data_IF_318048918175
#
_entry.id   IF_318048918175
#
_cell.length_a   1.000
_cell.length_b   1.000
_cell.length_c   1.000
_cell.angle_alpha   90.00
_cell.angle_beta   90.00
_cell.angle_gamma   90.00
#
_symmetry.space_group_name_H-M   'P 1'
#
loop_
_entity.id
_entity.type
_entity.pdbx_description
1 polymer ?
#
# COMPACT_ATOMS: atom_id res chain seq x y z
N UNK A 1 5.97 -20.33 -7.62
CA UNK A 1 5.42 -19.56 -8.35
C UNK A 1 3.62 -20.03 -8.26
N UNK A 2 2.62 -19.59 -7.32
CA UNK A 2 1.32 -19.55 -7.40
C UNK A 2 0.89 -18.32 -8.26
N UNK A 3 0.96 -17.34 -8.03
CA UNK A 3 -0.03 -16.26 -8.48
C UNK A 3 0.77 -15.94 -9.62
N UNK A 4 0.07 -15.40 -10.58
CA UNK A 4 0.08 -14.98 -12.39
C UNK A 4 1.11 -13.47 -12.17
N UNK A 5 0.82 -12.86 -11.31
CA UNK A 5 1.04 -11.32 -11.75
C UNK A 5 1.96 -11.07 -10.34
N UNK A 6 2.51 -10.65 -10.07
CA UNK A 6 3.37 -9.92 -8.47
C UNK A 6 3.97 -8.94 -9.16
N UNK A 7 3.41 -8.00 -8.01
CA UNK A 7 3.63 -6.39 -7.87
C UNK A 7 4.39 -6.04 -6.63
N UNK A 8 5.56 -5.39 -6.89
CA UNK A 8 6.77 -4.74 -5.79
C UNK A 8 5.61 -3.34 -5.59
N UNK A 9 5.35 -3.20 -4.45
CA UNK A 9 5.28 -1.73 -4.15
C UNK A 9 6.72 -0.73 -3.22
N UNK A 10 6.58 0.61 -4.10
CA UNK A 10 7.84 0.73 -3.49
C UNK A 10 7.73 2.52 -2.71
N UNK A 11 7.40 2.34 -1.10
CA UNK A 11 7.66 3.57 -0.86
C UNK A 11 9.32 4.96 -1.23
N UNK A 12 8.71 5.62 -1.97
CA UNK A 12 9.54 5.89 -3.06
C UNK A 12 9.75 7.83 -2.55
N UNK A 13 9.88 8.48 -1.45
CA UNK A 13 9.77 9.39 -0.81
C UNK A 13 10.98 10.39 -1.46
N UNK A 14 10.72 11.78 -1.91
CA UNK A 14 11.27 12.97 -2.00
C UNK A 14 12.05 12.99 -0.50
N UNK A 15 13.28 13.86 -0.61
CA UNK A 15 13.96 14.17 0.77
C UNK A 15 13.16 15.79 1.44
N UNK A 16 11.93 16.11 1.31
CA UNK A 16 11.36 17.14 1.56
C UNK A 16 10.07 16.64 1.51
N UNK A 17 9.53 15.46 2.15
CA UNK A 17 8.46 14.57 1.74
C UNK A 17 7.31 15.32 2.85
N UNK A 18 5.99 15.73 2.96
CA UNK A 18 5.41 16.20 3.81
C UNK A 18 5.08 15.17 4.75
N UNK A 19 5.42 13.83 4.98
CA UNK A 19 5.09 12.93 5.82
C UNK A 19 5.97 12.92 6.57
N UNK A 20 7.11 13.96 6.91
CA UNK A 20 8.91 13.64 7.58
C UNK A 20 8.20 14.70 8.62
N UNK A 21 9.03 13.97 9.89
CA UNK A 21 8.87 15.08 10.84
C UNK A 21 9.69 15.78 10.84
N UNK A 22 10.93 15.63 10.60
CA UNK A 22 12.62 16.48 9.68
C UNK A 22 11.46 17.23 9.03
N UNK A 23 11.01 17.46 7.56
CA UNK A 23 10.63 18.08 6.72
C UNK A 23 9.51 19.19 7.30
N UNK A 24 8.86 18.75 8.20
CA UNK A 24 7.93 19.24 9.16
C UNK A 24 8.85 20.23 9.97
N UNK A 25 9.34 20.12 11.09
CA UNK A 25 10.44 20.67 11.71
C UNK A 25 11.46 21.82 11.24
N UNK A 26 11.92 21.57 9.92
CA UNK A 26 12.27 22.19 8.93
C UNK A 26 11.18 23.55 8.67
N UNK A 27 10.37 23.48 8.87
CA UNK A 27 9.16 24.39 7.78
C UNK A 27 9.15 24.19 6.70
N UNK A 28 9.25 23.08 6.30
CA UNK A 28 9.56 23.29 4.57
C UNK A 28 7.88 22.57 4.11
N UNK A 29 7.26 22.26 4.91
CA UNK A 29 5.86 21.75 5.06
C UNK A 29 5.08 22.32 5.63
N UNK A 30 3.74 23.27 4.57
CA UNK A 30 2.80 23.98 5.13
C UNK A 30 1.85 23.15 6.10
N UNK A 31 2.31 23.53 7.42
CA UNK A 31 1.76 22.66 8.62
C UNK A 31 0.47 23.90 9.25
N UNK A 32 -0.55 23.73 9.91
CA UNK A 32 -1.42 24.46 10.67
C UNK A 32 -0.62 25.26 11.90
N UNK A 33 -0.11 23.93 12.25
CA UNK A 33 0.05 23.65 13.91
C UNK A 33 1.66 25.13 13.56
N UNK A 34 1.02 25.82 14.72
CA UNK A 34 2.55 26.73 14.77
C UNK A 34 3.61 25.87 16.17
N UNK A 35 3.97 24.44 15.70
CA UNK A 35 4.87 24.18 16.25
C UNK A 35 6.33 23.89 15.67
N UNK A 36 7.18 24.78 16.49
CA UNK A 36 8.71 23.95 16.13
C UNK A 36 9.61 23.14 15.85
N UNK A 37 9.31 22.04 16.45
CA UNK A 37 9.56 21.24 16.81
C UNK A 37 8.38 19.70 17.02
N UNK A 38 8.16 19.14 15.91
CA UNK A 38 7.18 17.69 15.69
C UNK A 38 8.15 16.63 16.60
N UNK A 39 7.22 15.60 17.07
CA UNK A 39 7.77 14.01 17.40
C UNK A 39 7.36 13.71 16.45
N UNK A 40 8.11 11.91 16.37
CA UNK A 40 7.51 11.07 15.11
C UNK A 40 6.09 10.30 15.79
N UNK A 41 5.36 10.19 14.85
CA UNK A 41 3.96 9.60 15.43
C UNK A 41 2.98 10.57 15.88
N UNK A 42 3.27 11.64 15.54
CA UNK A 42 2.21 13.11 15.70
C UNK A 42 1.32 13.58 14.52
N UNK A 43 0.12 13.71 14.95
CA UNK A 43 -0.60 14.08 13.84
C UNK A 43 -0.86 15.58 13.38
N UNK A 44 -0.64 16.20 12.48
CA UNK A 44 -0.68 17.65 11.87
C UNK A 44 -1.61 17.33 10.95
N UNK A 45 -2.16 19.08 10.67
CA UNK A 45 -3.13 19.52 9.44
C UNK A 45 -2.32 19.98 8.73
N UNK A 46 -2.12 19.40 7.50
CA UNK A 46 -1.48 20.05 6.13
C UNK A 46 -2.15 20.74 5.67
N UNK A 47 -1.75 22.32 5.63
CA UNK A 47 -2.72 23.02 4.52
C UNK A 47 -3.37 22.94 3.12
N UNK A 48 -4.19 22.80 2.63
CA UNK A 48 -4.31 23.15 0.95
C UNK A 48 -3.06 23.37 0.17
N UNK A 49 -3.12 22.45 -0.69
CA UNK A 49 -2.24 22.42 -1.97
C UNK A 49 -2.78 22.37 -3.05
N UNK A 50 -2.42 22.91 -4.36
CA UNK A 50 -2.70 22.29 -5.84
C UNK A 50 -2.89 21.17 -5.88
N UNK A 51 -2.50 19.37 -5.51
CA UNK A 51 -3.48 18.88 -5.62
C UNK A 51 -3.81 18.36 -4.73
N UNK A 52 -4.09 18.43 -4.02
CA UNK A 52 -4.87 18.28 -2.82
C UNK A 52 -5.46 19.13 -1.54
N UNK A 53 -6.73 18.83 -0.98
CA UNK A 53 -7.24 19.27 0.12
C UNK A 53 -6.58 19.55 1.88
N UNK A 54 -7.07 20.49 2.19
CA UNK A 54 -6.29 20.06 3.75
C UNK A 54 -7.00 18.98 4.27
N UNK A 55 -6.00 18.76 4.68
CA UNK A 55 -6.48 16.71 5.48
C UNK A 55 -4.89 16.49 6.36
N UNK A 56 -5.51 15.49 7.58
CA UNK A 56 -5.12 15.36 8.92
C UNK A 56 -3.48 14.58 8.25
N UNK A 57 -2.12 14.33 8.25
CA UNK A 57 -1.50 13.76 8.18
C UNK A 57 -0.57 12.98 9.77
N UNK A 58 -0.07 11.94 9.89
CA UNK A 58 0.83 11.18 10.55
C UNK A 58 2.26 11.77 9.69
N UNK A 59 2.89 12.70 10.97
CA UNK A 59 4.31 12.48 11.04
C UNK A 59 4.77 10.74 11.16
N UNK A 60 6.12 10.98 10.04
CA UNK A 60 7.13 9.66 10.40
C UNK A 60 8.62 10.18 10.16
N UNK A 61 9.39 9.36 11.20
CA UNK A 61 10.95 9.83 11.01
C UNK A 61 11.23 10.06 9.45
N UNK A 62 11.88 10.44 8.62
CA UNK A 62 12.75 10.17 7.68
C UNK A 62 12.92 8.52 7.12
N UNK A 63 12.33 8.14 6.04
CA UNK A 63 12.33 6.63 5.30
C UNK A 63 12.27 6.57 4.10
N UNK A 64 12.65 5.39 3.40
CA UNK A 64 12.64 5.15 1.90
C UNK A 64 12.61 6.38 1.39
N UNK A 65 13.73 7.03 1.47
CA UNK A 65 14.16 8.13 1.19
C UNK A 65 14.30 7.50 -0.85
N UNK A 66 14.11 8.41 -1.82
CA UNK A 66 14.30 8.36 -3.13
C UNK A 66 15.72 8.26 -3.51
N UNK A 67 16.39 6.74 -4.30
CA UNK A 67 17.84 6.71 -4.44
C UNK A 67 18.64 6.28 -3.44
N UNK A 68 18.35 5.84 -2.27
CA UNK A 68 19.25 5.48 -0.94
C UNK A 68 18.89 4.59 -0.65
N UNK A 69 19.77 4.14 0.30
CA UNK A 69 19.46 2.78 0.96
C UNK A 69 18.25 1.68 1.65
N UNK A 70 17.72 3.12 2.03
CA UNK A 70 16.22 2.99 2.84
C UNK A 70 14.92 2.59 1.93
N UNK A 71 15.12 2.94 0.69
CA UNK A 71 13.97 3.16 -0.29
C UNK A 71 14.49 1.89 -1.02
N UNK A 72 15.46 0.83 -0.69
CA UNK A 72 15.28 -0.46 -1.89
C UNK A 72 14.72 -1.48 -1.10
N UNK A 73 14.30 -2.67 -1.67
CA UNK A 73 13.20 -3.98 -1.03
C UNK A 73 14.98 -4.67 0.02
N UNK A 74 14.18 -5.15 1.08
CA UNK A 74 15.03 -6.11 2.11
C UNK A 74 15.91 -7.08 0.81
N UNK A 75 17.46 -7.29 1.05
CA UNK A 75 18.14 -7.75 0.34
C UNK A 75 17.85 -9.66 -0.23
N UNK A 76 17.29 -9.85 0.84
CA UNK A 76 16.28 -10.99 1.27
C UNK A 76 14.91 -11.25 0.03
N UNK A 77 14.52 -10.18 -0.28
CA UNK A 77 12.84 -10.45 -0.92
C UNK A 77 13.57 -10.48 -2.28
N UNK A 78 13.43 -12.07 -2.93
CA UNK A 78 13.35 -12.34 -3.93
C UNK A 78 12.63 -11.52 -5.09
N UNK A 79 13.24 -10.82 -6.06
CA UNK A 79 12.12 -10.05 -6.89
C UNK A 79 12.99 -10.50 -8.27
N UNK A 80 12.23 -10.84 -9.23
CA UNK A 80 12.20 -11.58 -10.58
C UNK A 80 12.15 -10.62 -11.61
N UNK A 81 12.88 -10.45 -12.89
CA UNK A 81 12.51 -9.62 -14.26
C UNK A 81 11.05 -9.32 -14.11
N UNK A 82 10.69 -10.30 -14.00
CA UNK A 82 8.74 -10.60 -14.51
C UNK A 82 7.72 -9.70 -13.49
N UNK A 83 8.29 -9.72 -12.47
CA UNK A 83 7.63 -8.76 -11.56
C UNK A 83 7.38 -7.10 -11.91
N UNK A 84 6.27 -7.05 -11.63
CA UNK A 84 5.81 -5.19 -11.96
C UNK A 84 6.84 -4.57 -10.39
N UNK A 85 6.34 -3.47 -10.98
CA UNK A 85 6.67 -2.29 -9.76
C UNK A 85 5.79 -1.48 -9.79
N UNK A 86 5.41 -0.84 -8.56
CA UNK A 86 4.71 0.46 -8.36
C UNK A 86 5.43 1.31 -7.55
N UNK A 87 5.80 2.73 -7.94
CA UNK A 87 6.27 3.53 -6.50
C UNK A 87 5.13 4.71 -6.20
N UNK A 88 4.86 4.44 -4.90
CA UNK A 88 4.20 5.64 -4.17
C UNK A 88 4.93 6.64 -2.89
N UNK A 89 4.09 7.86 -2.77
CA UNK A 89 4.92 8.70 -1.98
C UNK A 89 5.88 9.46 -2.82
N UNK A 90 5.64 9.67 -4.07
CA UNK A 90 6.57 10.16 -4.92
C UNK A 90 7.24 11.59 -5.11
N UNK A 91 5.27 12.30 -4.76
CA UNK A 91 4.99 13.83 -4.62
C UNK A 91 5.45 14.51 -3.06
N UNK A 92 6.19 15.35 -3.37
CA UNK A 92 6.80 16.18 -1.68
C UNK A 92 5.69 16.28 -0.81
N UNK A 93 4.33 16.70 -1.65
CA UNK A 93 3.58 17.54 -1.00
C UNK A 93 2.06 16.90 0.18
N UNK A 94 2.20 15.29 -0.58
CA UNK A 94 0.93 14.48 -0.70
C UNK A 94 1.50 12.83 -0.17
N UNK A 95 1.26 12.06 0.87
CA UNK A 95 1.39 10.61 1.39
C UNK A 95 0.42 9.81 0.36
N UNK A 96 1.05 8.87 0.57
CA UNK A 96 0.47 7.69 -0.04
C UNK A 96 0.80 6.07 0.54
N UNK A 97 0.03 5.88 1.26
CA UNK A 97 -0.19 4.81 2.35
C UNK A 97 -0.92 3.24 1.37
N UNK A 98 -1.65 3.93 0.00
CA UNK A 98 -2.20 2.67 -0.94
C UNK A 98 -0.93 2.57 -1.66
N UNK A 99 -0.84 1.20 -2.35
CA UNK A 99 -0.25 1.25 -3.98
C UNK A 99 -1.34 1.89 -4.58
N UNK A 100 -2.49 1.46 -4.51
CA UNK A 100 -3.21 2.35 -5.78
C UNK A 100 -3.40 3.74 -6.30
N UNK A 101 -3.83 4.52 -5.29
CA UNK A 101 -3.92 6.10 -5.01
C UNK A 101 -3.18 6.73 -3.69
N UNK A 102 -2.96 7.97 -3.63
CA UNK A 102 -2.36 9.01 -2.71
C UNK A 102 -3.39 8.49 -1.90
N UNK A 103 -3.45 9.32 -0.46
CA UNK A 103 -4.30 9.20 0.96
C UNK A 103 -5.03 10.12 0.65
N UNK A 104 -5.14 10.64 -0.40
CA UNK A 104 -6.83 11.61 -0.62
C UNK A 104 -7.30 11.38 -2.05
N UNK A 105 -6.52 10.16 -2.61
CA UNK A 105 -7.29 9.63 -4.24
C UNK A 105 -7.21 10.81 -5.42
N UNK A 106 -6.43 11.91 -5.03
CA UNK A 106 -6.09 12.96 -5.72
C UNK A 106 -5.79 12.69 -7.20
N UNK A 107 -4.51 11.71 -7.02
CA UNK A 107 -3.88 10.36 -8.09
C UNK A 107 -3.20 9.18 -8.21
N UNK A 108 -3.63 8.47 -8.85
CA UNK A 108 -3.80 7.45 -9.25
C UNK A 108 -2.22 7.06 -9.62
N UNK A 109 -1.47 6.09 -9.13
CA UNK A 109 -0.35 5.44 -8.97
C UNK A 109 -0.31 4.58 -10.20
N UNK A 110 -0.97 3.71 -11.01
CA UNK A 110 -1.42 3.12 -12.19
C UNK A 110 -1.61 1.64 -12.15
N UNK A 111 -1.71 1.34 -10.73
CA UNK A 111 -1.49 -0.09 -10.52
C UNK A 111 -3.10 -0.59 -10.76
N UNK A 112 -3.88 0.03 -11.10
CA UNK A 112 -5.51 -0.62 -11.60
C UNK A 112 -5.35 -0.91 -12.45
N UNK A 113 -4.59 0.13 -13.73
CA UNK A 113 -4.65 0.24 -15.20
C UNK A 113 -3.51 -1.48 -15.31
N UNK A 114 -2.75 -1.51 -14.38
CA UNK A 114 -1.80 -2.27 -14.80
C UNK A 114 -2.14 -3.91 -14.27
N UNK A 115 -3.07 -4.25 -13.28
CA UNK A 115 -3.26 -5.11 -12.75
C UNK A 115 -4.78 -5.21 -13.79
N UNK A 116 -5.49 -4.78 -14.95
CA UNK A 116 -6.65 -4.67 -15.76
C UNK A 116 -6.09 -5.07 -17.39
N UNK A 117 -4.92 -5.13 -17.44
CA UNK A 117 -3.83 -5.14 -18.44
C UNK A 117 -3.84 -7.09 -18.43
N UNK A 118 -3.20 -7.37 -17.13
CA UNK A 118 -3.28 -8.52 -16.93
C UNK A 118 -4.19 -9.66 -16.65
N UNK A 119 -5.17 -8.70 -16.98
CA UNK A 119 -6.89 -9.79 -16.45
C UNK A 119 -7.16 -9.69 -14.70
N UNK A 120 -6.50 -9.19 -14.00
CA UNK A 120 -6.63 -9.66 -12.77
C UNK A 120 -7.55 -9.64 -12.32
N UNK A 121 -8.29 -10.42 -11.20
CA UNK A 121 -10.18 -10.64 -10.58
C UNK A 121 -9.50 -10.19 -9.52
N UNK A 122 -8.23 -10.84 -8.62
CA UNK A 122 -8.00 -11.25 -7.02
C UNK A 122 -6.34 -10.19 -6.81
N UNK A 123 -6.55 -9.52 -5.68
CA UNK A 123 -5.53 -9.09 -4.90
C UNK A 123 -5.27 -9.67 -3.51
N UNK A 124 -3.85 -9.92 -3.70
CA UNK A 124 -3.01 -10.34 -2.29
C UNK A 124 -2.33 -9.71 -1.88
N UNK A 125 -2.65 -9.02 -0.83
CA UNK A 125 -1.57 -8.16 -0.04
C UNK A 125 -0.86 -8.84 0.79
N UNK A 126 0.00 -8.42 0.85
CA UNK A 126 1.17 -8.99 1.83
C UNK A 126 2.23 -7.57 2.24
N UNK A 127 3.15 -7.73 3.65
CA UNK A 127 4.02 -7.07 3.49
C UNK A 127 3.94 -5.68 4.49
N UNK A 128 4.71 -5.02 4.67
CA UNK A 128 4.84 -3.99 5.49
C UNK A 128 3.97 -2.58 5.31
N UNK A 129 3.50 -2.33 6.07
CA UNK A 129 2.90 -2.58 7.44
C UNK A 129 1.55 -2.71 7.16
N UNK A 130 0.97 -3.91 8.20
CA UNK A 130 -0.13 -4.31 8.09
C UNK A 130 -1.78 -3.63 8.08
N UNK A 131 -1.07 -2.90 9.44
CA UNK A 131 -2.46 -1.63 9.82
C UNK A 131 -2.06 -0.17 9.31
N UNK A 132 -1.03 -0.09 7.89
CA UNK A 132 -0.86 1.38 7.24
C UNK A 132 -0.92 0.78 5.64
N UNK A 133 -0.08 0.24 5.09
CA UNK A 133 0.25 0.20 3.55
C UNK A 133 -0.54 -0.61 3.18
N UNK A 134 -0.55 -1.98 3.95
CA UNK A 134 -1.24 -3.17 3.42
C UNK A 134 -2.58 -3.32 3.78
N UNK A 135 -3.05 -2.44 4.45
CA UNK A 135 -4.65 -2.13 4.71
C UNK A 135 -4.99 -1.27 4.23
N UNK A 136 -4.70 0.03 3.88
CA UNK A 136 -4.89 0.99 2.90
C UNK A 136 -4.75 0.31 1.34
N UNK A 137 -3.73 -0.09 0.80
CA UNK A 137 -4.26 -1.03 -0.36
C UNK A 137 -4.94 -2.40 -0.57
N UNK A 138 -5.28 -3.09 0.17
CA UNK A 138 -6.53 -3.91 0.22
C UNK A 138 -8.12 -3.33 0.16
N UNK A 139 -7.83 -2.16 0.84
CA UNK A 139 -8.98 -1.55 0.95
C UNK A 139 -9.27 -1.23 -0.63
N UNK A 140 -8.18 0.03 -1.03
CA UNK A 140 -8.64 0.68 -2.21
C UNK A 140 -8.60 -0.62 -3.40
N UNK A 141 -8.21 -1.51 -3.18
CA UNK A 141 -8.39 -2.69 -4.09
C UNK A 141 -10.05 -3.32 -4.28
N UNK A 142 -10.31 -2.94 -2.98
CA UNK A 142 -11.55 -3.57 -2.98
C UNK A 142 -12.56 -2.58 -3.28
N UNK A 143 -12.44 -1.60 -3.21
CA UNK A 143 -13.14 -0.33 -3.68
C UNK A 143 -12.88 -0.56 -5.27
N UNK A 144 -11.89 -0.61 -5.82
CA UNK A 144 -11.94 -0.27 -7.10
C UNK A 144 -12.47 -1.68 -7.94
N UNK A 145 -12.67 -2.32 -6.74
CA UNK A 145 -13.83 -3.71 -7.65
C UNK A 145 -12.85 -5.16 -7.40
N UNK A 146 -12.05 -5.24 -7.36
CA UNK A 146 -10.47 -6.69 -7.29
C UNK A 146 -11.37 -7.24 -5.78
N UNK A 147 -11.23 -8.21 -5.69
CA UNK A 147 -11.73 -9.80 -5.06
C UNK A 147 -10.38 -9.03 -3.78
N UNK A 148 -10.28 -8.28 -2.35
CA UNK A 148 -9.34 -7.95 -1.92
C UNK A 148 -8.83 -9.04 -0.71
N UNK A 149 -7.43 -9.71 -0.46
CA UNK A 149 -7.22 -10.39 0.62
C UNK A 149 -5.52 -9.42 0.67
N UNK A 150 -5.65 -9.55 2.13
CA UNK A 150 -4.58 -9.38 3.27
C UNK A 150 -4.05 -10.86 3.36
N UNK A 151 -3.13 -11.13 3.18
CA UNK A 151 -2.01 -12.35 3.86
C UNK A 151 -1.17 -11.98 5.10
N UNK A 152 -2.00 -12.28 5.79
CA UNK A 152 -1.98 -11.99 7.63
C UNK A 152 -0.44 -12.29 8.03
N UNK A 153 -0.17 -13.70 8.11
CA UNK A 153 1.07 -14.68 8.80
C UNK A 153 2.08 -13.82 7.29
N UNK A 154 1.96 -13.34 6.39
CA UNK A 154 2.97 -12.48 5.35
C UNK A 154 3.61 -10.94 5.96
N UNK A 155 2.66 -10.84 6.88
CA UNK A 155 2.71 -9.18 6.98
C UNK A 155 2.97 -8.99 8.40
N UNK A 156 3.29 -7.22 9.06
CA UNK A 156 3.39 -7.35 9.95
C UNK A 156 3.23 -5.85 10.78
N UNK A 157 2.53 -5.93 11.88
CA UNK A 157 1.67 -4.35 11.88
C UNK A 157 3.27 -3.03 12.68
N UNK A 158 2.24 -2.15 12.58
CA UNK A 158 3.54 -1.31 13.62
C UNK A 158 3.15 -1.68 15.05
N UNK A 159 2.29 -1.67 15.29
CA UNK A 159 1.56 -1.89 16.54
C UNK A 159 0.38 -3.55 16.75
N UNK A 160 1.30 -4.57 17.48
CA UNK A 160 -0.49 -5.42 18.15
C UNK A 160 -1.47 -5.09 18.06
N UNK A 161 -1.55 -4.15 18.80
CA UNK A 161 -2.59 -3.68 19.10
C UNK A 161 -4.17 -2.88 17.69
N UNK A 162 -2.97 -2.82 17.16
CA UNK A 162 -3.67 -2.40 15.70
C UNK A 162 -4.03 -3.40 14.68
N UNK A 163 -4.00 -4.69 15.23
CA UNK A 163 -4.07 -5.87 14.50
C UNK A 163 -5.69 -6.29 13.95
N UNK A 164 -6.37 -5.91 15.22
CA UNK A 164 -8.12 -6.46 15.53
C UNK A 164 -8.66 -5.35 14.88
N UNK A 165 -8.25 -3.99 15.18
CA UNK A 165 -8.90 -2.45 14.71
C UNK A 165 -8.80 -3.06 13.27
N UNK A 166 -7.46 -3.11 12.51
CA UNK A 166 -7.36 -3.73 11.21
C UNK A 166 -8.14 -4.31 10.42
N UNK A 167 -8.62 -5.86 11.36
CA UNK A 167 -8.99 -7.09 10.49
C UNK A 167 -10.42 -6.71 10.53
N UNK A 168 -11.14 -5.96 11.81
CA UNK A 168 -12.57 -5.62 11.72
C UNK A 168 -12.80 -4.52 10.27
N UNK A 169 -12.40 -3.87 10.32
CA UNK A 169 -12.23 -2.85 9.28
C UNK A 169 -12.05 -3.21 7.83
N UNK A 170 -11.42 -3.99 7.73
CA UNK A 170 -10.59 -5.00 6.53
C UNK A 170 -11.85 -5.71 5.66
N UNK A 171 -12.32 -6.82 6.97
CA UNK A 171 -13.29 -7.64 6.83
C UNK A 171 -14.82 -6.95 7.16
N UNK A 172 -15.25 -6.07 7.34
CA UNK A 172 -16.64 -5.14 7.27
C UNK A 172 -16.34 -4.51 5.56
N UNK A 173 -15.88 -4.27 5.17
CA UNK A 173 -15.07 -3.87 3.99
C UNK A 173 -15.08 -5.24 1.98
N UNK A 174 -15.33 -6.45 2.97
CA UNK A 174 -15.49 -7.33 2.77
C UNK A 174 -14.02 -7.95 1.94
N UNK A 175 -12.92 -7.34 2.42
CA UNK A 175 -11.53 -8.07 2.64
C UNK A 175 -11.12 -9.16 3.26
N UNK A 176 -10.81 -10.37 2.51
CA UNK A 176 -10.39 -11.57 3.19
C UNK A 176 -9.31 -11.61 3.82
N UNK A 177 -9.30 -11.83 5.20
CA UNK A 177 -8.35 -11.99 6.25
C UNK A 177 -7.73 -13.79 5.67
N UNK A 178 -6.63 -13.59 5.25
CA UNK A 178 -6.44 -15.15 5.32
C UNK A 178 -4.64 -15.36 5.59
N UNK A 179 -4.50 -16.78 5.87
CA UNK A 179 -3.05 -17.28 5.91
C UNK A 179 -2.29 -17.07 4.64
N UNK A 180 -1.11 -17.70 4.13
CA UNK A 180 -0.77 -17.98 2.94
C UNK A 180 -1.36 -19.36 2.62
N UNK A 181 -1.19 -20.21 3.58
CA UNK A 181 -1.96 -21.78 2.63
C UNK A 181 -3.16 -21.56 2.24
N UNK A 182 -3.96 -20.22 2.60
CA UNK A 182 -5.34 -20.18 2.25
C UNK A 182 -5.18 -19.73 0.89
N UNK A 183 -4.65 -18.89 0.78
CA UNK A 183 -4.44 -17.89 -0.10
C UNK A 183 -3.72 -19.02 -1.39
N UNK A 184 -3.12 -19.94 -1.33
CA UNK A 184 -2.58 -20.42 -1.88
C UNK A 184 -3.51 -21.67 -2.57
N UNK A 185 -4.67 -21.94 -1.90
CA UNK A 185 -5.32 -23.04 -1.87
C UNK A 185 -6.43 -22.35 -2.93
N UNK A 186 -7.20 -20.73 -2.57
CA UNK A 186 -7.94 -20.55 -3.30
C UNK A 186 -7.13 -20.15 -4.94
N UNK A 187 -6.12 -19.90 -4.55
CA UNK A 187 -5.35 -19.49 -6.15
C UNK A 187 -5.53 -20.49 -6.60
N UNK A 188 -4.99 -21.52 -6.15
CA UNK A 188 -4.26 -23.04 -7.09
C UNK A 188 -6.35 -23.67 -7.28
N UNK A 189 -7.41 -23.63 -6.81
CA UNK A 189 -8.53 -24.03 -7.26
C UNK A 189 -9.21 -23.44 -7.93
N UNK A 190 -9.03 -21.92 -8.03
CA UNK A 190 -9.64 -21.25 -9.28
C UNK A 190 -8.83 -21.62 -10.93
N UNK A 191 -7.30 -21.65 -10.63
CA UNK A 191 -6.97 -22.07 -11.71
C UNK A 191 -7.05 -23.42 -12.24
N UNK A 192 -7.42 -24.33 -11.66
CA UNK A 192 -7.88 -25.57 -12.02
C UNK A 192 -9.59 -25.35 -12.54
N UNK A 193 -10.52 -24.77 -11.70
CA UNK A 193 -11.72 -24.00 -12.50
C UNK A 193 -12.01 -23.81 -14.02
N UNK A 194 -10.80 -22.58 -14.53
CA UNK A 194 -10.73 -21.98 -15.63
C UNK A 194 -10.03 -23.14 -15.93
N UNK A 195 -9.06 -23.83 -16.11
CA UNK A 195 -8.62 -24.76 -17.17
C UNK A 195 -10.16 -25.85 -17.24
N UNK A 196 -10.68 -26.44 -16.17
CA UNK A 196 -11.72 -27.44 -16.49
C UNK A 196 -12.99 -26.42 -17.48
N UNK A 197 -13.47 -25.25 -16.89
CA UNK A 197 -14.10 -24.75 -18.17
C UNK A 197 -14.00 -24.24 -19.70
N UNK A 198 -12.33 -24.20 -19.58
CA UNK A 198 -11.71 -23.65 -20.89
C UNK A 198 -11.81 -25.15 -21.67
N UNK A 199 -11.31 -26.77 -21.15
CA UNK A 199 -11.50 -27.68 -21.75
C UNK A 199 -12.76 -28.26 -21.91
N UNK A 200 -13.89 -27.95 -20.83
CA UNK A 200 -15.05 -28.12 -21.80
C UNK A 200 -15.76 -27.23 -23.12
N UNK A 201 -14.86 -26.13 -23.51
CA UNK A 201 -15.36 -25.76 -24.72
C UNK A 201 -14.87 -26.27 -25.67
N UNK A 202 -14.15 -27.11 -25.74
CA UNK A 202 -13.46 -27.99 -27.12
C UNK A 202 -13.77 -29.33 -27.09
#
# INVERSE_FOLDING_TARGET
DKFDVVVISYDWHPHDHCSFVESASEGKVAIKEEVKKFDPFTFVTLKEDKDRPEHQQILYPRHAVQNSEGGKCHKDLVIKDTDLSVYKGVKPNIDSYSAFFDNMKANDTGLTAMLEKENVTDVYCCGLVTDICVKSTALHGAEVGFNAFVIHDASRPLSNDNIEPTKKVLTEAGVGWVTVDEAVKKVTAKKDLSLKEYMGQI
#
